data_IF_480368285068
#
_entry.id   IF_480368285068
#
_cell.length_a   1.000
_cell.length_b   1.000
_cell.length_c   1.000
_cell.angle_alpha   90.00
_cell.angle_beta   90.00
_cell.angle_gamma   90.00
#
_symmetry.space_group_name_H-M   'P 1'
#
loop_
_entity.id
_entity.type
_entity.pdbx_description
1 polymer ?
#
# COMPACT_ATOMS: atom_id res chain seq x y z
N UNK A 1 -21.22 -13.14 35.97
CA UNK A 1 -21.10 -11.82 35.26
C UNK A 1 -20.23 -12.32 33.40
N UNK A 2 -20.74 -12.39 33.05
CA UNK A 2 -19.79 -12.03 31.53
C UNK A 2 -18.85 -10.86 31.46
N UNK A 3 -17.55 -10.82 31.72
CA UNK A 3 -16.62 -9.88 31.52
C UNK A 3 -17.04 -9.25 29.71
N UNK A 4 -17.44 -7.91 30.14
CA UNK A 4 -17.34 -6.98 28.73
C UNK A 4 -16.44 -7.47 27.81
N UNK A 5 -16.37 -7.52 26.58
CA UNK A 5 -14.93 -7.89 25.77
C UNK A 5 -14.71 -6.54 25.09
N UNK A 6 -13.42 -6.42 25.48
CA UNK A 6 -12.69 -5.49 24.69
C UNK A 6 -13.38 -5.19 23.35
N UNK A 7 -13.31 -3.72 23.31
CA UNK A 7 -13.51 -3.25 21.92
C UNK A 7 -12.68 -2.70 20.76
N UNK A 8 -12.39 -3.17 20.08
CA UNK A 8 -11.53 -2.78 19.15
C UNK A 8 -11.74 -1.97 18.02
N UNK A 9 -11.40 -0.54 18.42
CA UNK A 9 -11.54 0.31 17.03
C UNK A 9 -10.92 0.02 15.59
N UNK A 10 -11.75 -0.17 14.49
CA UNK A 10 -11.19 -1.36 13.44
C UNK A 10 -11.48 -0.89 12.56
N UNK A 11 -9.70 -0.06 11.97
CA UNK A 11 -10.23 0.22 10.24
C UNK A 11 -9.57 -1.14 9.17
N UNK A 12 -10.49 -1.13 8.43
CA UNK A 12 -10.02 -2.71 7.57
C UNK A 12 -11.22 -2.92 6.80
N UNK A 13 -10.28 -2.73 5.11
CA UNK A 13 -11.44 -2.93 3.75
C UNK A 13 -12.29 -4.34 3.94
N UNK A 14 -12.81 -4.15 2.94
CA UNK A 14 -13.53 -5.40 2.53
C UNK A 14 -13.21 -6.36 1.27
N UNK A 15 -12.44 -7.47 1.49
CA UNK A 15 -11.63 -8.18 0.74
C UNK A 15 -11.41 -9.29 1.46
N UNK A 16 -11.56 -10.43 0.17
CA UNK A 16 -11.89 -11.82 0.13
C UNK A 16 -11.33 -12.40 1.41
N UNK A 17 -10.34 -11.92 1.73
CA UNK A 17 -8.93 -12.26 2.84
C UNK A 17 -9.44 -11.56 4.38
N UNK A 18 -10.57 -10.60 4.58
CA UNK A 18 -11.23 -9.86 5.39
C UNK A 18 -12.68 -10.17 5.45
N UNK A 19 -13.41 -10.97 4.74
CA UNK A 19 -15.30 -10.82 4.66
C UNK A 19 -15.51 -11.18 5.53
N UNK A 20 -14.57 -12.76 6.27
CA UNK A 20 -15.15 -13.47 7.41
C UNK A 20 -15.44 -12.72 8.62
N UNK A 21 -14.22 -12.08 8.63
CA UNK A 21 -14.66 -11.13 9.84
C UNK A 21 -15.79 -10.04 9.94
N UNK A 22 -15.18 -9.20 8.87
CA UNK A 22 -16.45 -8.27 8.39
C UNK A 22 -17.78 -8.51 8.58
N UNK A 23 -18.25 -10.12 8.12
CA UNK A 23 -19.58 -10.62 8.24
C UNK A 23 -19.73 -11.02 9.16
N UNK A 24 -18.69 -11.39 10.72
CA UNK A 24 -19.19 -11.73 12.06
C UNK A 24 -18.90 -13.35 11.64
N UNK A 25 -18.74 -14.24 10.49
CA UNK A 25 -18.31 -15.84 10.53
C UNK A 25 -17.60 -15.98 11.52
N UNK A 26 -16.63 -15.37 11.53
CA UNK A 26 -15.51 -15.60 12.65
C UNK A 26 -15.50 -14.43 13.31
N UNK A 27 -15.28 -14.98 15.02
CA UNK A 27 -15.54 -14.15 16.06
C UNK A 27 -14.30 -14.07 17.17
N UNK A 28 -13.43 -13.04 17.32
CA UNK A 28 -12.67 -13.49 18.04
C UNK A 28 -13.02 -14.16 19.78
N UNK A 29 -12.09 -14.25 20.94
CA UNK A 29 -12.92 -14.92 22.29
C UNK A 29 -12.22 -13.55 23.06
N UNK A 30 -11.02 -12.77 22.39
CA UNK A 30 -10.74 -11.93 23.86
C UNK A 30 -11.60 -10.34 23.66
N UNK A 31 -11.70 -10.19 22.24
CA UNK A 31 -12.63 -8.99 21.95
C UNK A 31 -13.31 -9.07 20.93
N UNK A 32 -14.28 -7.52 20.60
CA UNK A 32 -14.98 -7.40 19.89
C UNK A 32 -14.36 -6.72 18.75
N UNK A 33 -14.37 -6.23 17.29
CA UNK A 33 -14.11 -5.23 16.43
C UNK A 33 -15.10 -4.44 16.49
N UNK A 34 -15.05 -2.94 16.23
CA UNK A 34 -15.97 -2.16 15.80
C UNK A 34 -15.13 -1.53 14.74
N UNK A 35 -15.63 -2.30 13.45
CA UNK A 35 -15.18 -1.64 12.27
C UNK A 35 -15.85 -0.33 11.93
N UNK A 36 -14.48 0.38 11.56
CA UNK A 36 -14.97 2.44 10.86
C UNK A 36 -15.75 1.79 9.18
N UNK A 37 -16.92 2.66 9.32
CA UNK A 37 -17.78 2.55 8.33
C UNK A 37 -17.18 3.08 7.15
N UNK A 38 -16.43 3.30 6.74
CA UNK A 38 -15.64 3.79 5.59
C UNK A 38 -15.31 2.93 4.50
N UNK A 39 -15.64 2.48 3.47
CA UNK A 39 -15.91 1.80 2.35
C UNK A 39 -14.22 1.22 1.83
N UNK A 40 -13.34 2.49 1.91
CA UNK A 40 -12.18 2.77 0.95
C UNK A 40 -10.97 2.78 2.52
N UNK A 41 -10.09 2.19 2.79
CA UNK A 41 -9.58 2.40 4.12
C UNK A 41 -8.16 3.39 3.76
N UNK A 42 -7.87 3.82 2.16
CA UNK A 42 -7.01 4.69 2.54
C UNK A 42 -7.61 6.26 2.19
N UNK A 43 -9.03 6.77 2.85
CA UNK A 43 -9.63 7.83 3.21
C UNK A 43 -8.93 8.29 4.37
N UNK A 44 -8.72 7.21 5.31
CA UNK A 44 -9.12 7.32 6.77
C UNK A 44 -7.34 6.97 7.16
N UNK A 45 -6.52 6.75 6.56
CA UNK A 45 -5.07 6.91 7.07
C UNK A 45 -4.56 8.11 7.88
N UNK A 46 -5.05 9.47 7.04
CA UNK A 46 -4.36 10.48 8.25
C UNK A 46 -5.28 10.08 9.56
N UNK A 47 -5.91 10.04 9.77
CA UNK A 47 -6.83 9.49 10.91
C UNK A 47 -6.34 8.58 11.29
N UNK A 48 -5.82 7.62 10.84
CA UNK A 48 -5.01 6.29 11.60
C UNK A 48 -3.58 6.89 12.06
N UNK A 49 -2.58 8.15 11.82
CA UNK A 49 -1.62 8.23 11.48
C UNK A 49 -0.87 9.63 12.42
N UNK A 50 -2.30 10.65 12.04
CA UNK A 50 -2.29 11.99 12.90
C UNK A 50 -2.73 12.16 14.18
N UNK A 51 -4.25 11.13 14.19
CA UNK A 51 -5.24 10.95 15.08
C UNK A 51 -5.07 9.99 16.47
N UNK A 52 -4.39 9.24 16.06
CA UNK A 52 -4.13 7.94 16.27
C UNK A 52 -5.50 7.06 16.84
N UNK A 53 -6.47 7.26 16.31
CA UNK A 53 -7.59 6.72 15.92
C UNK A 53 -8.07 5.69 15.99
N UNK A 54 -7.25 4.65 15.60
CA UNK A 54 -7.35 3.16 16.18
C UNK A 54 -6.80 2.64 16.62
N UNK A 55 -7.34 1.25 17.38
CA UNK A 55 -6.48 0.14 17.71
C UNK A 55 -5.67 -0.83 16.96
N UNK A 56 -6.37 -1.02 15.91
CA UNK A 56 -6.15 -1.75 14.85
C UNK A 56 -6.66 -1.60 13.21
N UNK A 57 -5.67 -1.22 12.65
CA UNK A 57 -5.69 -0.34 11.30
C UNK A 57 -4.84 -1.33 10.53
N UNK A 58 -5.72 -1.25 8.68
CA UNK A 58 -4.90 -1.58 7.40
C UNK A 58 -4.40 0.10 7.42
N UNK A 59 -2.90 -0.44 7.09
CA UNK A 59 -2.33 1.08 6.83
C UNK A 59 -1.33 0.43 5.38
N UNK A 60 -1.60 1.30 5.07
CA UNK A 60 -0.55 1.49 4.00
C UNK A 60 1.14 1.47 4.29
N UNK A 61 2.28 1.00 2.97
CA UNK A 61 3.29 0.42 3.68
C UNK A 61 4.32 1.39 3.99
N UNK A 62 4.43 2.34 2.78
CA UNK A 62 5.06 3.44 3.23
C UNK A 62 4.64 4.45 4.16
N UNK A 63 3.46 4.72 4.22
CA UNK A 63 3.05 5.53 5.69
C UNK A 63 3.81 4.92 6.61
N UNK A 64 3.55 3.85 6.37
CA UNK A 64 4.01 2.79 7.82
C UNK A 64 5.42 3.39 7.93
N UNK A 65 6.67 3.09 6.89
CA UNK A 65 8.18 3.42 6.93
C UNK A 65 8.18 4.57 7.61
N UNK A 66 7.10 5.73 7.38
CA UNK A 66 7.03 7.17 7.85
C UNK A 66 6.93 7.28 9.15
N UNK A 67 6.04 6.42 9.67
CA UNK A 67 5.34 6.53 10.98
C UNK A 67 6.47 5.76 11.77
N UNK A 68 7.43 4.42 11.34
CA UNK A 68 8.47 4.41 11.92
C UNK A 68 9.34 5.53 12.27
N UNK A 69 9.80 6.04 11.29
CA UNK A 69 10.84 7.15 11.10
C UNK A 69 10.81 7.92 12.00
N UNK A 70 9.45 8.79 11.61
CA UNK A 70 8.77 9.63 13.02
C UNK A 70 8.25 9.34 14.10
N UNK A 71 8.69 8.05 14.47
CA UNK A 71 8.52 7.74 16.28
C UNK A 71 7.09 7.54 16.60
N UNK A 72 6.14 7.44 15.33
CA UNK A 72 4.34 7.23 15.58
C UNK A 72 4.29 6.40 16.93
N UNK A 73 3.42 6.05 17.72
CA UNK A 73 3.41 4.89 18.39
C UNK A 73 2.20 4.01 17.81
N UNK A 74 2.81 3.42 16.77
CA UNK A 74 2.54 2.45 15.93
C UNK A 74 3.28 0.91 15.73
N UNK A 75 2.41 0.04 15.98
CA UNK A 75 3.53 -1.47 15.52
C UNK A 75 2.91 -1.80 14.63
N UNK A 76 3.95 -2.81 13.84
CA UNK A 76 3.49 -3.45 12.58
C UNK A 76 2.87 -5.48 12.63
N UNK A 77 2.08 -5.56 12.41
CA UNK A 77 1.77 -6.62 12.04
C UNK A 77 2.52 -7.27 10.74
N UNK A 78 2.60 -8.37 10.47
CA UNK A 78 3.11 -9.11 8.96
C UNK A 78 2.31 -9.72 8.69
N UNK A 79 0.80 -9.48 8.31
CA UNK A 79 0.11 -9.56 7.55
C UNK A 79 -0.78 -8.67 6.86
N UNK A 80 -0.19 -9.37 5.04
CA UNK A 80 -1.00 -8.59 4.22
C UNK A 80 -2.71 -8.17 3.96
N UNK A 81 -3.68 -7.61 4.00
CA UNK A 81 -4.47 -7.19 3.82
C UNK A 81 -4.86 -6.43 2.30
N UNK A 82 -5.85 -7.05 1.42
CA UNK A 82 -6.22 -6.40 0.18
C UNK A 82 -4.69 -7.38 -0.27
N UNK A 83 -4.93 -7.40 -1.87
CA UNK A 83 -4.16 -8.17 -2.59
C UNK A 83 -2.68 -7.93 -3.14
N UNK A 84 -1.63 -8.20 -3.34
CA UNK A 84 -0.62 -8.00 -3.33
C UNK A 84 -0.39 -7.58 -5.02
N UNK A 85 -0.62 -6.49 -5.67
CA UNK A 85 -0.41 -6.19 -7.31
C UNK A 85 0.67 -6.02 -7.97
N UNK A 86 1.10 -6.13 -9.52
CA UNK A 86 1.42 -5.39 -10.31
C UNK A 86 1.51 -3.83 -10.10
N UNK A 87 2.25 -2.88 -10.45
CA UNK A 87 2.32 -1.53 -10.19
C UNK A 87 2.74 -1.10 -11.90
N UNK A 88 3.17 -1.68 -12.85
CA UNK A 88 3.71 -1.19 -13.95
C UNK A 88 2.79 -0.82 -14.96
N UNK A 89 1.40 -0.92 -14.73
CA UNK A 89 -0.18 -1.14 -15.43
C UNK A 89 -0.17 0.58 -14.76
N UNK A 90 -0.02 0.94 -13.64
CA UNK A 90 -0.68 1.85 -13.04
C UNK A 90 0.08 3.34 -13.76
N UNK A 91 1.11 3.74 -14.08
CA UNK A 91 1.82 4.60 -15.32
C UNK A 91 1.03 4.82 -16.66
N UNK A 92 -0.36 5.96 -16.60
CA UNK A 92 -0.87 6.35 -18.09
C UNK A 92 -0.55 6.97 -18.42
N UNK A 93 -0.92 7.47 -20.02
CA UNK A 93 -1.12 8.38 -20.51
C UNK A 93 -2.19 8.40 -21.67
N UNK A 94 -2.30 9.54 -21.87
CA UNK A 94 -4.19 10.00 -23.53
C UNK A 94 -3.69 10.01 -24.28
N UNK A 95 -3.50 8.15 -25.10
CA UNK A 95 -3.72 8.52 -26.28
C UNK A 95 -3.98 8.92 -27.26
N UNK A 96 -4.96 9.97 -27.34
CA UNK A 96 -5.55 10.84 -28.49
C UNK A 96 -4.53 11.91 -28.43
N UNK A 97 -3.62 12.33 -27.44
CA UNK A 97 -2.53 13.24 -27.40
C UNK A 97 -1.37 13.28 -27.68
N UNK A 98 -1.18 12.04 -28.43
CA UNK A 98 0.54 10.87 -28.59
C UNK A 98 0.92 10.49 -27.94
N UNK A 99 1.72 9.52 -28.02
CA UNK A 99 2.24 8.16 -27.24
C UNK A 99 3.35 9.23 -26.86
N UNK A 100 3.66 8.65 -25.65
CA UNK A 100 4.59 9.44 -24.21
C UNK A 100 4.87 7.69 -23.86
N UNK A 101 6.56 7.94 -24.10
CA UNK A 101 7.20 6.38 -23.76
C UNK A 101 8.04 6.71 -22.33
N UNK A 102 8.53 5.60 -21.90
CA UNK A 102 9.65 5.92 -20.57
C UNK A 102 10.66 6.68 -20.90
N UNK A 103 11.20 6.57 -22.06
CA UNK A 103 12.38 7.50 -22.27
C UNK A 103 12.21 8.63 -22.54
N UNK A 104 11.18 9.05 -22.93
CA UNK A 104 10.43 10.75 -23.03
C UNK A 104 9.96 11.43 -21.63
N UNK A 105 10.06 10.40 -20.07
CA UNK A 105 9.91 10.78 -18.84
C UNK A 105 10.09 12.63 -18.70
N UNK A 106 11.63 12.86 -18.94
CA UNK A 106 12.31 13.51 -18.59
C UNK A 106 11.55 15.27 -19.46
N UNK A 107 11.28 16.06 -18.01
CA UNK A 107 11.00 17.31 -18.56
C UNK A 107 9.52 17.02 -18.38
N UNK A 108 8.60 16.04 -18.41
CA UNK A 108 6.86 15.58 -18.51
C UNK A 108 6.46 15.77 -17.80
N UNK A 109 5.11 16.25 -17.12
CA UNK A 109 4.44 16.63 -16.25
C UNK A 109 3.60 15.70 -16.21
N UNK A 110 4.31 14.72 -14.63
CA UNK A 110 3.22 13.89 -14.59
C UNK A 110 2.50 13.81 -12.78
N UNK A 111 1.53 13.37 -13.10
CA UNK A 111 0.67 13.27 -12.14
C UNK A 111 0.53 12.18 -10.86
N UNK A 112 0.63 12.65 -9.91
CA UNK A 112 0.38 11.51 -9.01
C UNK A 112 -0.23 12.03 -7.39
N UNK A 113 -1.18 11.04 -6.57
CA UNK A 113 -1.94 11.37 -6.03
C UNK A 113 -1.53 12.33 -5.09
N UNK A 114 -0.34 11.35 -4.10
CA UNK A 114 0.47 12.05 -2.95
C UNK A 114 2.17 11.72 -3.07
N UNK A 115 3.15 12.42 -2.74
CA UNK A 115 4.28 11.73 -2.98
C UNK A 115 4.93 10.44 -2.56
N UNK A 116 4.31 9.64 -1.01
CA UNK A 116 4.62 9.44 -0.61
C UNK A 116 3.35 8.04 -0.44
N UNK A 117 2.77 7.94 -1.85
CA UNK A 117 1.92 7.17 -1.75
C UNK A 117 2.35 5.21 -2.52
N UNK A 118 2.08 4.57 -1.83
CA UNK A 118 3.17 3.63 -1.87
C UNK A 118 2.76 3.10 -3.13
N UNK A 119 1.67 3.09 -3.80
CA UNK A 119 1.76 2.56 -5.67
C UNK A 119 2.68 3.74 -6.59
N UNK A 120 2.10 4.71 -5.99
CA UNK A 120 4.05 6.17 -6.63
C UNK A 120 5.27 5.93 -6.45
N UNK A 121 5.41 5.05 -5.36
CA UNK A 121 6.83 4.61 -4.43
C UNK A 121 6.87 3.32 -5.56
N UNK A 122 6.04 2.40 -5.63
CA UNK A 122 6.64 1.32 -6.09
C UNK A 122 6.95 1.80 -7.75
N UNK A 123 6.08 1.97 -8.49
CA UNK A 123 6.07 3.05 -10.12
C UNK A 123 7.44 3.74 -10.24
N UNK A 124 7.77 4.52 -9.08
CA UNK A 124 8.84 5.63 -9.49
C UNK A 124 10.00 4.25 -9.31
N UNK A 125 9.78 3.85 -8.10
CA UNK A 125 11.19 2.66 -8.18
C UNK A 125 11.47 1.82 -9.21
N UNK A 126 10.22 1.13 -9.80
CA UNK A 126 10.73 0.69 -10.82
C UNK A 126 11.41 1.55 -12.37
N UNK A 127 10.67 2.55 -12.43
CA UNK A 127 11.16 3.59 -13.12
C UNK A 127 12.87 3.93 -13.73
N UNK A 128 13.09 3.69 -11.83
CA UNK A 128 14.54 4.90 -11.41
C UNK A 128 15.72 3.44 -11.77
N UNK A 129 15.12 2.08 -11.58
CA UNK A 129 15.85 0.83 -11.19
C UNK A 129 16.02 0.21 -12.56
N UNK A 130 14.65 0.17 -13.05
CA UNK A 130 14.48 -1.14 -14.24
C UNK A 130 14.61 0.11 -15.57
N UNK A 131 14.67 1.40 -15.79
CA UNK A 131 14.44 1.96 -16.73
C UNK A 131 15.01 3.28 -16.89
N UNK A 132 15.92 2.98 -15.84
CA UNK A 132 16.85 4.33 -15.84
C UNK A 132 16.20 5.73 -15.70
N UNK A 133 14.99 6.09 -15.38
CA UNK A 133 14.53 7.28 -15.35
C UNK A 133 15.07 7.90 -14.23
N UNK A 134 15.46 9.26 -14.40
CA UNK A 134 16.25 10.38 -13.83
C UNK A 134 15.03 11.12 -12.99
N UNK A 135 14.28 10.26 -11.91
CA UNK A 135 13.04 10.91 -11.07
C UNK A 135 13.21 12.31 -10.79
N UNK A 136 14.28 12.70 -10.51
CA UNK A 136 14.50 14.53 -10.42
C UNK A 136 14.04 15.48 -11.87
N UNK A 137 14.47 15.00 -12.45
CA UNK A 137 14.05 15.47 -14.15
C UNK A 137 12.52 15.15 -14.63
N UNK A 138 11.80 14.52 -13.48
CA UNK A 138 10.25 14.39 -14.10
C UNK A 138 9.31 15.58 -13.04
N UNK A 139 8.47 16.17 -14.16
CA UNK A 139 8.01 17.37 -13.57
C UNK A 139 6.87 16.93 -12.34
N UNK A 140 7.07 16.09 -11.52
CA UNK A 140 5.43 15.77 -10.17
C UNK A 140 4.76 16.74 -9.76
N UNK A 141 3.38 16.46 -10.34
CA UNK A 141 2.29 17.23 -10.12
C UNK A 141 1.58 16.09 -8.82
N UNK A 142 1.41 16.89 -7.71
CA UNK A 142 0.72 16.27 -6.56
C UNK A 142 -0.86 16.94 -6.45
N UNK A 143 -1.95 15.98 -5.78
CA UNK A 143 -2.96 16.05 -6.22
C UNK A 143 -3.80 16.36 -4.84
N UNK A 144 -2.87 15.47 -3.58
CA UNK A 144 -3.10 15.19 -2.07
C UNK A 144 -1.65 15.46 -1.16
N UNK A 145 -1.95 16.01 -0.25
CA UNK A 145 -0.79 15.84 1.04
C UNK A 145 -0.82 14.73 1.53
N UNK A 146 0.68 14.07 1.99
CA UNK A 146 1.05 12.80 2.14
C UNK A 146 0.07 12.40 3.44
N UNK A 147 0.39 12.03 4.42
CA UNK A 147 -0.64 11.03 4.92
C UNK A 147 -0.35 11.70 6.59
N UNK A 148 1.37 11.83 6.80
CA UNK A 148 2.00 12.43 8.13
C UNK A 148 1.86 13.88 7.72
N UNK A 149 1.59 14.45 8.71
CA UNK A 149 1.71 16.08 8.79
C UNK A 149 3.35 16.21 8.78
N UNK A 150 4.22 15.90 9.24
CA UNK A 150 5.64 15.84 9.20
C UNK A 150 6.33 15.52 8.07
N UNK A 151 5.71 15.33 7.04
CA UNK A 151 6.33 15.06 6.00
C UNK A 151 5.37 15.59 4.75
N UNK A 152 5.87 16.96 4.99
CA UNK A 152 5.55 17.61 3.53
C UNK A 152 6.17 17.26 2.38
N UNK A 153 5.78 17.77 1.55
CA UNK A 153 6.26 17.53 -0.17
C UNK A 153 7.50 18.28 -0.46
N UNK A 154 8.41 17.77 -0.67
CA UNK A 154 9.76 18.33 -0.67
C UNK A 154 9.87 19.17 -2.32
N UNK A 155 10.76 20.46 -2.17
CA UNK A 155 10.73 21.28 -3.03
C UNK A 155 10.72 20.45 -4.40
N UNK A 156 10.21 20.97 -5.25
CA UNK A 156 10.32 20.42 -6.97
C UNK A 156 9.40 19.51 -7.07
N UNK A 157 8.16 19.59 -6.64
CA UNK A 157 6.80 18.89 -6.78
C UNK A 157 5.83 19.91 -6.81
N UNK A 158 5.06 20.19 -7.37
CA UNK A 158 3.93 21.17 -8.45
C UNK A 158 3.27 20.06 -7.37
N UNK A 159 2.04 21.59 -7.24
CA UNK A 159 0.67 20.82 -6.44
C UNK A 159 -0.47 21.25 -7.79
N UNK A 160 -1.48 20.42 -8.07
CA UNK A 160 -2.50 20.57 -8.83
C UNK A 160 -3.40 21.51 -7.97
N UNK A 161 -3.82 22.33 -8.73
CA UNK A 161 -4.98 23.60 -8.34
C UNK A 161 -5.69 22.85 -8.11
N UNK A 162 -6.55 23.86 -6.72
CA UNK A 162 -7.67 23.41 -5.99
C UNK A 162 -9.01 23.13 -6.98
N UNK A 163 -9.24 21.55 -6.49
CA UNK A 163 -10.32 21.02 -7.09
C UNK A 163 -10.08 20.59 -8.52
N UNK A 164 -9.01 20.61 -8.57
CA UNK A 164 -7.74 19.92 -9.91
C UNK A 164 -8.70 18.04 -9.66
N UNK A 165 -8.91 17.51 -10.85
CA UNK A 165 -8.93 16.23 -10.77
C UNK A 165 -8.15 15.33 -12.03
N UNK A 166 -6.68 14.65 -11.35
CA UNK A 166 -6.03 13.93 -11.96
C UNK A 166 -6.33 13.44 -13.17
N UNK A 167 -7.72 12.21 -13.45
CA UNK A 167 -7.62 12.30 -14.41
C UNK A 167 -8.25 12.99 -15.99
N UNK A 168 -9.13 14.25 -15.20
CA UNK A 168 -9.40 15.51 -16.23
C UNK A 168 -8.30 15.85 -16.66
N UNK A 169 -6.81 16.55 -15.77
CA UNK A 169 -6.09 17.32 -16.26
C UNK A 169 -5.26 16.15 -17.83
N UNK A 170 -5.33 15.10 -17.05
CA UNK A 170 -4.61 14.01 -18.35
C UNK A 170 -5.28 14.04 -19.46
N UNK A 171 -6.89 13.98 -19.09
CA UNK A 171 -7.42 14.21 -20.72
C UNK A 171 -7.56 15.28 -21.41
N UNK A 172 -7.08 16.14 -20.54
CA UNK A 172 -7.02 17.82 -21.06
C UNK A 172 -5.85 17.74 -21.68
N UNK A 173 -4.74 16.97 -21.21
CA UNK A 173 -3.22 17.36 -21.57
C UNK A 173 -2.33 19.01 -20.80
N UNK A 174 -3.10 19.24 -19.60
CA UNK A 174 -2.00 19.35 -18.47
C UNK A 174 -1.35 18.84 -17.82
N UNK A 175 -1.35 17.36 -18.20
CA UNK A 175 -0.48 16.39 -17.79
C UNK A 175 -0.61 15.49 -18.73
N UNK A 176 1.18 15.36 -18.92
CA UNK A 176 1.32 14.09 -19.98
C UNK A 176 1.11 12.47 -19.78
N UNK A 177 1.45 12.63 -18.38
CA UNK A 177 1.61 10.90 -18.16
C UNK A 177 0.38 10.93 -16.28
N UNK A 178 -0.02 10.13 -16.02
CA UNK A 178 -0.36 10.03 -14.47
C UNK A 178 0.02 8.33 -14.00
N UNK A 179 0.02 8.44 -12.85
CA UNK A 179 0.45 7.51 -11.67
C UNK A 179 -1.06 7.35 -11.11
N UNK A 180 -1.70 6.31 -11.48
CA UNK A 180 -3.16 5.82 -11.07
C UNK A 180 -3.30 4.69 -10.83
N UNK A 181 -3.66 4.51 -9.37
CA UNK A 181 -3.82 2.84 -9.06
C UNK A 181 -4.97 2.32 -9.28
N UNK A 182 -5.98 1.68 -7.94
CA UNK A 182 -6.77 0.99 -8.06
C UNK A 182 -8.25 1.72 -8.43
N UNK A 183 -8.13 2.89 -8.86
CA UNK A 183 -9.07 3.62 -9.48
C UNK A 183 -8.59 4.35 -10.83
N UNK A 184 -8.23 3.62 -11.26
CA UNK A 184 -8.10 3.91 -13.00
C UNK A 184 -9.42 3.56 -13.93
N UNK A 185 -9.45 4.48 -14.58
CA UNK A 185 -10.92 4.47 -14.75
C UNK A 185 -10.66 3.15 -16.10
N UNK A 186 -11.71 2.79 -16.36
CA UNK A 186 -11.88 1.99 -17.55
C UNK A 186 -11.83 2.72 -18.87
N UNK A 187 -11.14 3.67 -19.01
CA UNK A 187 -11.27 4.57 -20.74
C UNK A 187 -10.25 4.14 -21.78
N UNK A 188 -10.64 3.49 -23.11
CA UNK A 188 -9.62 3.36 -24.09
C UNK A 188 -8.17 4.67 -24.02
N UNK A 189 -8.94 5.72 -23.82
CA UNK A 189 -7.92 6.56 -23.54
C UNK A 189 -6.88 6.54 -23.04
N UNK A 190 -6.74 6.19 -22.18
CA UNK A 190 -5.92 5.91 -21.04
C UNK A 190 -5.40 4.84 -21.34
N UNK A 191 -3.63 4.95 -21.92
CA UNK A 191 -3.07 3.29 -22.43
C UNK A 191 -1.74 3.95 -21.22
N UNK A 192 -1.03 2.34 -20.84
CA UNK A 192 -0.07 2.26 -20.37
C UNK A 192 1.74 3.01 -20.44
N UNK A 193 1.97 3.65 -20.05
CA UNK A 193 3.21 4.18 -20.85
C UNK A 193 4.31 3.26 -21.29
N UNK A 194 4.10 1.91 -20.03
CA UNK A 194 5.15 0.62 -20.75
C UNK A 194 4.30 -0.37 -21.48
N UNK A 195 5.34 -0.53 -23.14
CA UNK A 195 4.58 -0.99 -23.82
C UNK A 195 3.62 -2.78 -23.76
N UNK A 196 4.40 -3.24 -22.95
CA UNK A 196 3.64 -3.87 -22.49
C UNK A 196 4.10 -4.64 -20.84
N UNK A 197 3.00 -3.96 -20.51
CA UNK A 197 2.92 -3.89 -18.36
C UNK A 197 2.76 -5.30 -17.58
N UNK A 198 2.04 -5.89 -18.54
CA UNK A 198 1.71 -7.46 -17.91
C UNK A 198 3.27 -8.08 -17.97
N UNK A 199 4.13 -8.51 -19.22
CA UNK A 199 4.92 -9.16 -19.03
C UNK A 199 6.24 -8.49 -18.45
N UNK A 200 6.80 -7.23 -18.65
CA UNK A 200 7.38 -6.70 -17.58
C UNK A 200 7.08 -6.81 -16.49
N UNK A 201 6.26 -6.80 -15.52
CA UNK A 201 5.98 -6.65 -14.66
C UNK A 201 6.22 -8.65 -14.04
N UNK A 202 5.59 -9.72 -15.19
CA UNK A 202 5.96 -10.69 -14.39
C UNK A 202 7.37 -11.19 -15.02
N UNK A 203 7.83 -10.83 -15.65
CA UNK A 203 9.99 -10.73 -15.82
C UNK A 203 10.49 -10.19 -14.58
N UNK A 204 9.82 -8.85 -13.86
CA UNK A 204 10.45 -8.10 -12.98
C UNK A 204 10.35 -9.23 -11.68
N UNK A 205 8.95 -9.27 -11.71
CA UNK A 205 8.78 -10.22 -10.52
C UNK A 205 8.94 -11.45 -10.14
N UNK A 206 9.58 -12.36 -11.00
CA UNK A 206 10.60 -13.83 -11.61
C UNK A 206 11.52 -13.03 -11.33
N UNK A 207 12.50 -12.15 -11.60
CA UNK A 207 13.46 -12.25 -11.36
C UNK A 207 13.97 -11.60 -9.71
N UNK A 208 13.03 -11.05 -9.35
CA UNK A 208 13.15 -10.23 -7.94
C UNK A 208 12.37 -11.65 -6.59
N UNK A 209 11.86 -12.60 -7.36
CA UNK A 209 11.00 -13.65 -6.54
C UNK A 209 9.92 -12.73 -5.43
N UNK A 210 9.18 -12.01 -6.21
CA UNK A 210 8.06 -11.36 -5.32
C UNK A 210 7.19 -10.63 -6.03
N UNK A 211 5.82 -10.33 -5.02
CA UNK A 211 4.96 -9.38 -5.60
C UNK A 211 4.86 -8.12 -4.51
N UNK A 212 4.74 -6.69 -5.60
CA UNK A 212 4.57 -5.36 -4.54
C UNK A 212 3.40 -5.69 -3.80
N UNK A 213 3.15 -5.43 -2.50
CA UNK A 213 2.73 -5.06 -1.78
C UNK A 213 2.03 -3.64 -0.85
N UNK A 214 1.33 -3.37 -0.86
CA UNK A 214 0.51 -2.06 -0.59
C UNK A 214 0.74 -1.67 0.89
N UNK A 215 -0.15 -3.03 1.67
CA UNK A 215 -0.97 -2.79 3.26
C UNK A 215 -0.95 -3.73 4.14
N UNK A 216 -0.51 -3.54 5.13
CA UNK A 216 -0.64 -4.02 6.14
C UNK A 216 -1.43 -3.87 7.64
N UNK A 217 -0.98 -4.86 8.60
CA UNK A 217 -1.91 -4.14 9.67
C UNK A 217 -1.40 -3.54 10.40
N UNK A 218 -1.51 -2.13 10.74
CA UNK A 218 -0.73 -1.49 11.62
C UNK A 218 -1.84 -1.72 13.20
N UNK A 219 -0.87 -1.58 14.63
CA UNK A 219 -1.74 -1.69 15.97
C UNK A 219 -1.15 -0.71 17.03
N UNK A 220 -1.98 -0.44 17.33
CA UNK A 220 -1.39 0.64 18.64
C UNK A 220 -0.75 0.43 19.73
N UNK A 221 0.45 0.81 19.71
CA UNK A 221 1.41 0.30 20.63
C UNK A 221 1.19 -0.05 22.01
N UNK A 222 0.27 0.73 22.55
CA UNK A 222 0.20 1.16 24.12
C UNK A 222 -0.72 -0.23 24.40
N UNK A 223 -1.59 -1.08 23.21
CA UNK A 223 -2.10 -2.17 22.71
C UNK A 223 -1.61 -3.37 22.84
N UNK A 224 -0.55 -2.92 22.18
CA UNK A 224 0.39 -4.10 21.52
C UNK A 224 1.51 -4.58 22.80
N UNK A 225 2.15 -3.62 23.76
CA UNK A 225 2.29 -3.73 24.82
C UNK A 225 1.58 -4.58 26.38
N UNK A 226 0.70 -3.75 26.36
CA UNK A 226 -0.13 -3.78 27.33
C UNK A 226 -1.19 -5.64 27.57
N UNK A 227 -1.68 -6.24 25.99
CA UNK A 227 -2.40 -6.89 25.78
C UNK A 227 -1.76 -7.96 24.51
N UNK A 228 -0.47 -8.60 24.81
CA UNK A 228 0.16 -9.13 23.28
C UNK A 228 -1.30 -10.61 23.87
N UNK A 229 -1.57 -10.86 24.17
CA UNK A 229 -2.67 -12.17 24.32
C UNK A 229 -3.55 -11.30 22.99
N UNK A 230 -4.25 -10.57 23.19
CA UNK A 230 -5.44 -9.59 22.37
C UNK A 230 -4.39 -9.88 20.32
N UNK A 231 -3.18 -9.09 21.10
CA UNK A 231 -2.98 -8.77 19.44
C UNK A 231 -2.40 -10.33 19.04
N UNK A 232 -2.14 -11.47 19.26
CA UNK A 232 -1.79 -12.47 18.75
C UNK A 232 -3.37 -13.23 18.84
N UNK A 233 -4.25 -12.81 18.80
CA UNK A 233 -5.67 -13.28 18.66
C UNK A 233 -5.77 -12.33 17.02
N UNK A 234 -5.98 -11.18 17.21
CA UNK A 234 -5.96 -10.54 16.08
C UNK A 234 -5.09 -11.17 14.81
N UNK A 235 -3.79 -11.22 15.10
CA UNK A 235 -3.25 -12.16 14.30
C UNK A 235 -3.56 -13.58 13.39
N UNK A 236 -4.11 -14.26 14.72
CA UNK A 236 -4.28 -15.57 14.23
C UNK A 236 -6.06 -15.94 13.47
N UNK A 237 -6.68 -14.63 13.68
CA UNK A 237 -8.32 -14.47 13.32
C UNK A 237 -8.19 -13.66 11.71
N UNK A 238 -7.28 -12.72 11.61
CA UNK A 238 -6.77 -12.59 10.29
C UNK A 238 -6.38 -13.54 9.48
N UNK A 239 -5.19 -14.72 10.40
CA UNK A 239 -4.69 -15.66 9.21
C UNK A 239 -5.98 -16.75 8.97
N UNK A 240 -7.01 -16.94 9.64
CA UNK A 240 -7.97 -18.17 9.85
C UNK A 240 -8.78 -17.21 8.46
N UNK A 241 -9.06 -15.91 8.55
CA UNK A 241 -10.30 -15.44 7.54
C UNK A 241 -9.64 -15.46 6.56
N UNK A 242 -8.16 -15.20 5.97
CA UNK A 242 -7.57 -15.65 4.96
C UNK A 242 -7.82 -17.32 4.19
N UNK A 243 -7.72 -17.92 5.28
CA UNK A 243 -7.82 -19.27 4.73
C UNK A 243 -8.99 -19.97 4.46
N UNK A 244 -10.14 -19.30 5.28
CA UNK A 244 -11.45 -19.12 4.19
C UNK A 244 -11.57 -19.15 3.28
N UNK A 245 -10.73 -17.68 2.83
CA UNK A 245 -10.74 -17.22 1.57
C UNK A 245 -10.04 -18.08 0.38
N UNK A 246 -8.93 -18.90 0.55
CA UNK A 246 -8.80 -19.91 -0.33
C UNK A 246 -9.44 -20.66 -0.88
N UNK A 247 -10.59 -21.38 -0.08
CA UNK A 247 -11.55 -21.87 0.06
C UNK A 247 -12.86 -21.61 -0.76
N UNK A 248 -13.22 -20.45 -0.83
CA UNK A 248 -14.26 -19.79 -1.34
C UNK A 248 -13.85 -19.42 -2.85
N UNK A 249 -12.79 -18.71 -3.39
CA UNK A 249 -13.00 -18.23 -4.55
C UNK A 249 -11.48 -19.07 -5.14
N UNK A 250 -11.54 -19.63 -5.56
CA UNK A 250 -10.25 -19.99 -6.52
C UNK A 250 -9.89 -19.39 -7.89
N UNK A 251 -10.78 -18.19 -8.55
CA UNK A 251 -11.08 -17.94 -9.55
C UNK A 251 -11.05 -16.38 -9.58
N UNK A 252 -10.32 -15.51 -8.70
CA UNK A 252 -10.39 -14.13 -8.40
C UNK A 252 -9.25 -13.28 -8.68
N UNK A 253 -8.58 -13.77 -8.96
CA UNK A 253 -7.26 -13.08 -9.42
C UNK A 253 -7.02 -12.57 -10.55
N UNK A 254 -7.65 -11.58 -11.53
CA UNK A 254 -7.44 -10.89 -12.22
C UNK A 254 -6.42 -10.56 -12.37
N UNK A 255 -5.24 -10.46 -11.65
CA UNK A 255 -3.48 -10.36 -11.63
C UNK A 255 -2.83 -11.81 -11.06
N UNK A 256 -3.71 -12.75 -11.18
CA UNK A 256 -2.57 -14.04 -10.87
C UNK A 256 -1.52 -13.80 -12.00
N UNK A 257 -0.58 -14.09 -11.33
CA UNK A 257 0.76 -14.43 -12.00
C UNK A 257 0.72 -15.52 -11.83
N UNK A 258 0.65 -16.58 -13.36
CA UNK A 258 0.71 -17.78 -13.61
C UNK A 258 1.82 -18.45 -12.71
N UNK A 259 1.36 -19.06 -11.47
CA UNK A 259 1.80 -20.21 -10.62
C UNK A 259 1.63 -19.84 -9.53
N UNK A 260 2.20 -20.26 -8.29
CA UNK A 260 1.72 -20.35 -6.71
C UNK A 260 1.82 -19.47 -6.03
N UNK A 261 2.14 -17.70 -6.20
CA UNK A 261 2.24 -17.12 -5.30
C UNK A 261 1.01 -16.74 -4.27
N UNK A 262 1.76 -16.62 -3.45
CA UNK A 262 0.30 -16.12 -2.56
C UNK A 262 0.64 -14.71 -2.37
N UNK A 263 -1.09 -14.16 -2.75
CA UNK A 263 -1.47 -13.08 -2.86
C UNK A 263 -1.59 -11.61 -1.16
N UNK A 264 -1.63 -12.54 -0.76
CA UNK A 264 -1.77 -11.95 0.76
C UNK A 264 -1.11 -12.39 1.86
N UNK A 265 0.44 -12.63 1.73
CA UNK A 265 1.70 -13.49 2.60
C UNK A 265 1.36 -13.09 4.27
N UNK A 266 1.33 -13.64 4.92
CA UNK A 266 1.03 -13.93 6.58
C UNK A 266 2.81 -14.23 6.78
N UNK A 267 3.42 -13.90 7.47
CA UNK A 267 4.85 -13.61 8.40
C UNK A 267 5.58 -12.84 7.82
N UNK A 268 7.02 -12.43 8.28
CA UNK A 268 8.25 -11.71 7.90
C UNK A 268 8.42 -12.60 6.75
N UNK A 269 8.95 -13.89 6.93
CA UNK A 269 9.75 -14.45 6.10
C UNK A 269 9.07 -13.86 4.25
N UNK A 270 7.67 -14.49 4.62
CA UNK A 270 7.02 -14.38 2.72
C UNK A 270 6.90 -13.42 2.06
N UNK A 271 7.16 -11.87 3.19
CA UNK A 271 6.94 -10.92 2.94
C UNK A 271 8.61 -10.25 2.63
N UNK A 272 9.50 -10.96 3.34
CA UNK A 272 11.18 -10.46 3.01
C UNK A 272 11.63 -9.25 1.99
N UNK A 273 11.75 -10.06 0.96
CA UNK A 273 11.67 -9.79 -0.32
C UNK A 273 10.86 -8.68 -1.02
N UNK A 274 9.99 -8.68 -0.44
CA UNK A 274 8.85 -7.29 -0.99
C UNK A 274 9.39 -5.96 -0.14
N UNK A 275 9.35 -6.07 0.98
CA UNK A 275 9.66 -5.04 2.31
C UNK A 275 10.79 -4.80 1.59
N UNK A 276 12.08 -5.57 2.08
CA UNK A 276 13.35 -5.16 1.52
C UNK A 276 13.63 -3.85 -0.06
N UNK A 277 12.44 -4.37 -1.44
CA UNK A 277 12.31 -3.11 -2.11
C UNK A 277 11.76 -2.55 -1.70
N UNK A 278 10.48 -2.20 -1.52
CA UNK A 278 10.03 -1.24 -0.66
C UNK A 278 10.90 -0.11 -0.42
N UNK A 279 11.27 -0.58 1.06
CA UNK A 279 12.51 0.08 2.18
C UNK A 279 13.33 0.87 0.99
N UNK A 280 14.02 -0.02 -0.07
CA UNK A 280 14.99 0.25 -0.74
C UNK A 280 14.51 1.34 -1.78
N UNK A 281 13.34 1.15 -1.89
CA UNK A 281 12.47 2.55 -3.36
C UNK A 281 12.38 3.48 -2.42
N UNK A 282 11.87 3.17 -1.04
CA UNK A 282 11.29 4.49 -0.02
C UNK A 282 12.56 5.26 -0.06
N UNK A 283 13.44 5.01 0.87
CA UNK A 283 14.81 5.29 0.82
C UNK A 283 15.62 6.32 0.01
N UNK A 284 15.34 5.63 -1.70
CA UNK A 284 15.89 6.03 -2.80
C UNK A 284 14.85 7.43 -2.65
N UNK A 285 13.81 7.07 -2.68
CA UNK A 285 13.24 8.66 -3.06
C UNK A 285 13.22 9.65 -1.99
N UNK A 286 13.79 9.39 -1.36
CA UNK A 286 13.74 10.53 0.10
C UNK A 286 12.64 10.35 1.12
N UNK A 287 11.88 9.52 0.91
CA UNK A 287 10.67 9.33 2.18
C UNK A 287 10.65 8.90 3.70
N UNK A 288 12.26 8.61 3.55
CA UNK A 288 12.76 7.66 5.01
C UNK A 288 13.98 8.53 5.07
N UNK A 289 14.42 8.87 6.42
CA UNK A 289 15.93 9.92 6.74
C UNK A 289 17.10 8.70 6.41
N UNK A 290 17.11 7.20 6.64
CA UNK A 290 17.70 6.08 5.99
C UNK A 290 17.09 4.64 5.86
N UNK A 291 17.44 3.54 5.25
CA UNK A 291 16.73 2.50 4.97
C UNK A 291 16.85 1.52 6.69
N UNK A 292 15.65 0.97 6.77
CA UNK A 292 15.22 0.28 7.78
C UNK A 292 15.79 -1.17 7.06
N UNK A 293 16.07 -2.09 7.98
CA UNK A 293 16.37 -3.78 7.91
C UNK A 293 14.62 -4.18 8.36
N UNK A 294 13.96 -5.42 7.26
CA UNK A 294 12.67 -6.02 7.49
C UNK A 294 12.25 -6.34 9.08
N UNK A 295 13.07 -6.66 9.71
CA UNK A 295 13.40 -7.21 11.55
C UNK A 295 12.78 -5.75 11.93
N UNK A 296 13.70 -4.93 11.34
CA UNK A 296 13.27 -3.72 12.24
C UNK A 296 11.78 -3.29 12.17
N UNK A 297 11.08 -3.58 11.19
CA UNK A 297 9.54 -2.90 10.65
C UNK A 297 8.81 -3.87 11.82
N UNK A 298 9.44 -4.89 12.64
CA UNK A 298 8.49 -5.40 13.66
C UNK A 298 9.23 -6.23 14.53
N UNK A 299 9.86 -5.11 15.27
CA UNK A 299 10.68 -5.19 16.26
C UNK A 299 9.58 -5.22 17.86
N UNK A 300 8.18 -5.08 17.55
CA UNK A 300 7.24 -4.70 18.28
C UNK A 300 6.24 -6.07 18.41
N UNK A 301 6.42 -6.51 17.18
CA UNK A 301 5.58 -8.01 17.12
C UNK A 301 5.79 -8.91 16.81
N UNK A 302 7.32 -8.94 16.81
CA UNK A 302 7.90 -10.65 15.79
C UNK A 302 8.01 -11.35 17.44
N UNK A 303 8.03 -11.32 18.36
CA UNK A 303 8.21 -11.89 19.46
C UNK A 303 6.89 -12.51 20.03
N UNK A 304 5.96 -11.62 19.33
CA UNK A 304 4.86 -11.70 19.94
C UNK A 304 4.11 -13.00 18.95
N UNK A 305 4.28 -13.06 17.93
CA UNK A 305 3.79 -13.82 16.85
C UNK A 305 4.41 -15.45 16.92
N UNK A 306 5.30 -15.51 17.47
CA UNK A 306 6.24 -16.88 17.57
C UNK A 306 7.02 -16.89 16.09
N UNK A 307 8.19 -17.79 16.34
CA UNK A 307 8.93 -17.75 15.07
C UNK A 307 8.42 -19.09 14.01
#
# INVERSE_FOLDING_TARGET
MKLEKLKLKTLLGDYPNTLALKNGVLRPKLFDFEFDPVKTPNRAFKRVVRELEFDVAELALVTYLQVKAYGKPLALLPAVVGEGRFQHHCLVYNAERGKVTVAQLNGKRVGIRAHAQTTVTWVRGVLANDYGVELPKVQWVTFEHGHLAEFPDPPGFDRAPEGGKMVDMLLSGELDAAIIGSDLPDDPRLQPVLPDPHSAAQAWSQRLQMLPINHMMAIDMDLCKERPDVIKEVYQILAKSKAMAKHENPRRSVHAVKGEMDLTPFGIEPNRRALDVLIRYTYQQGLIPRPYSVDELFDETRDLLGK
#
